data_IF_181348297414
#
_entry.id   IF_181348297414
#
_cell.length_a   1.000
_cell.length_b   1.000
_cell.length_c   1.000
_cell.angle_alpha   90.00
_cell.angle_beta   90.00
_cell.angle_gamma   90.00
#
_symmetry.space_group_name_H-M   'P 1'
#
loop_
_entity.id
_entity.type
_entity.pdbx_description
1 polymer ?
#
# COMPACT_ATOMS: atom_id res chain seq x y z
N UNK A 1 20.53 -5.08 9.15
CA UNK A 1 19.90 -3.98 10.05
C UNK A 1 18.63 -3.61 10.25
N UNK A 2 18.45 -3.47 11.11
CA UNK A 2 16.76 -3.17 10.86
C UNK A 2 16.42 -1.45 10.55
N UNK A 3 15.38 -1.35 9.87
CA UNK A 3 15.46 0.36 9.56
C UNK A 3 14.25 0.25 10.61
N UNK A 4 13.51 -0.50 11.06
CA UNK A 4 12.16 0.15 12.39
C UNK A 4 11.70 -0.90 12.71
N UNK A 5 11.55 -1.12 13.92
CA UNK A 5 10.41 -1.83 14.93
C UNK A 5 9.43 -1.50 15.22
N UNK A 6 8.68 -2.63 15.38
CA UNK A 6 6.85 -2.53 15.86
C UNK A 6 6.90 -1.70 17.56
N UNK A 7 6.29 -1.25 18.03
CA UNK A 7 6.27 -0.97 19.16
C UNK A 7 5.20 -1.45 20.28
N UNK A 8 4.98 -1.24 21.58
CA UNK A 8 3.99 -1.69 22.01
C UNK A 8 3.09 -0.56 22.31
N UNK A 9 2.98 0.21 21.53
CA UNK A 9 1.99 1.41 21.01
C UNK A 9 1.17 0.95 20.15
N UNK A 10 -0.52 0.52 21.12
CA UNK A 10 -1.31 0.10 20.08
C UNK A 10 -2.30 1.46 19.43
N UNK A 11 -3.05 1.08 18.77
CA UNK A 11 -3.68 2.26 17.97
C UNK A 11 -5.30 2.40 18.90
N UNK A 12 -5.43 3.36 19.08
CA UNK A 12 -6.56 3.23 20.40
C UNK A 12 -7.96 2.47 19.89
N UNK A 13 -8.42 2.17 18.94
CA UNK A 13 -9.37 1.70 18.15
C UNK A 13 -9.38 0.37 17.48
N UNK A 14 -7.96 -0.14 17.67
CA UNK A 14 -7.54 -1.54 16.62
C UNK A 14 -6.39 -2.05 17.51
N UNK A 15 -6.50 -3.08 18.48
CA UNK A 15 -5.40 -3.39 19.28
C UNK A 15 -4.24 -4.23 18.37
N UNK A 16 -5.03 -4.80 16.88
CA UNK A 16 -3.92 -5.60 16.43
C UNK A 16 -3.10 -4.39 15.68
N UNK A 17 -2.97 -2.97 15.62
CA UNK A 17 -2.38 -2.40 14.82
C UNK A 17 -1.59 -1.34 15.84
N UNK A 18 -0.04 -1.78 15.52
CA UNK A 18 1.07 -0.75 16.63
C UNK A 18 1.99 0.00 15.69
N UNK A 19 2.36 1.55 16.62
CA UNK A 19 2.86 2.08 15.75
C UNK A 19 4.40 1.59 15.85
N UNK A 20 5.10 2.22 14.50
CA UNK A 20 6.38 2.16 14.41
C UNK A 20 7.23 2.61 14.39
N UNK A 21 8.57 2.40 15.09
CA UNK A 21 9.94 3.66 15.58
C UNK A 21 10.51 3.53 14.78
N UNK A 22 11.60 4.28 13.73
CA UNK A 22 12.28 4.12 13.31
C UNK A 22 13.84 3.97 13.85
N UNK A 23 14.55 2.53 13.56
CA UNK A 23 15.71 1.91 14.36
C UNK A 23 17.07 2.88 14.06
N UNK A 24 16.78 3.91 12.65
CA UNK A 24 18.08 4.36 11.79
C UNK A 24 17.50 5.88 11.51
N UNK A 25 18.43 6.56 11.42
CA UNK A 25 18.54 7.80 10.48
C UNK A 25 17.71 7.40 9.14
N UNK A 26 16.53 7.31 8.57
CA UNK A 26 16.20 6.57 7.74
C UNK A 26 15.93 7.87 6.60
N UNK A 27 15.57 9.36 6.75
CA UNK A 27 15.76 10.15 5.61
C UNK A 27 15.99 11.53 6.46
N UNK A 28 16.21 12.67 5.81
CA UNK A 28 16.38 14.13 6.33
C UNK A 28 14.71 14.32 7.94
N UNK A 29 13.67 13.78 7.38
CA UNK A 29 12.01 13.76 8.02
C UNK A 29 12.23 12.84 8.94
N UNK A 30 12.90 11.90 8.60
CA UNK A 30 12.82 10.54 9.68
C UNK A 30 13.94 10.29 10.41
N UNK A 31 14.45 10.31 11.80
CA UNK A 31 15.26 10.07 12.86
C UNK A 31 15.24 9.15 13.34
N UNK A 32 16.12 8.51 13.82
CA UNK A 32 16.21 7.43 14.57
C UNK A 32 15.71 7.65 15.93
N UNK A 33 14.53 6.81 16.35
CA UNK A 33 13.61 7.01 17.66
C UNK A 33 12.18 7.81 17.36
N UNK A 34 12.09 8.29 15.86
CA UNK A 34 10.90 8.67 15.41
C UNK A 34 9.89 7.91 15.21
N UNK A 35 9.10 8.05 16.12
CA UNK A 35 7.54 6.82 15.86
C UNK A 35 6.78 7.27 14.68
N UNK A 36 6.59 6.12 13.88
CA UNK A 36 5.54 6.53 12.29
C UNK A 36 4.32 6.11 12.31
N UNK A 37 3.49 5.47 11.48
CA UNK A 37 2.05 5.34 11.71
C UNK A 37 2.13 3.76 12.56
N UNK A 38 0.79 2.81 12.18
CA UNK A 38 0.35 1.90 12.59
C UNK A 38 0.58 0.75 11.70
N UNK A 39 0.62 -0.73 11.98
CA UNK A 39 0.74 -1.44 11.24
C UNK A 39 0.42 -2.88 12.23
N UNK A 40 0.03 -4.30 11.28
CA UNK A 40 -0.39 -5.29 11.82
C UNK A 40 0.83 -6.06 11.77
N UNK A 41 1.80 -5.98 11.09
CA UNK A 41 3.39 -6.74 11.55
C UNK A 41 3.78 -6.13 10.31
N UNK A 42 5.21 -7.03 10.20
CA UNK A 42 6.50 -6.73 9.40
C UNK A 42 6.34 -6.70 8.10
N UNK A 43 5.25 -7.49 7.90
CA UNK A 43 4.74 -7.71 6.54
C UNK A 43 4.77 -5.94 5.48
N UNK A 44 4.08 -5.34 6.42
CA UNK A 44 2.89 -4.52 5.85
C UNK A 44 3.75 -3.18 5.37
N UNK A 45 5.59 -3.13 5.77
CA UNK A 45 6.09 -2.26 5.44
C UNK A 45 7.89 -3.18 5.06
N UNK A 46 8.29 -2.72 3.90
CA UNK A 46 9.46 -3.35 3.81
C UNK A 46 10.74 -2.54 4.87
N UNK A 47 11.56 -3.50 5.35
CA UNK A 47 12.44 -3.56 5.77
C UNK A 47 13.83 -2.74 4.84
N UNK A 48 14.00 -3.41 3.86
CA UNK A 48 14.81 -2.59 2.46
C UNK A 48 13.84 -1.21 1.93
N UNK A 49 15.14 -0.28 1.53
CA UNK A 49 14.63 1.16 1.12
C UNK A 49 14.03 2.07 2.04
N UNK A 50 13.65 3.29 1.74
CA UNK A 50 13.02 4.39 2.28
C UNK A 50 11.85 4.73 2.50
N UNK A 51 10.76 3.98 2.38
CA UNK A 51 9.55 3.82 2.90
C UNK A 51 9.14 4.22 4.17
N UNK A 52 8.19 4.97 3.77
CA UNK A 52 7.82 5.26 5.78
C UNK A 52 6.49 5.30 5.45
N UNK A 53 5.76 5.08 6.72
CA UNK A 53 4.28 5.19 7.62
C UNK A 53 4.38 6.01 8.33
N UNK A 54 3.81 7.42 7.64
CA UNK A 54 4.02 8.39 8.71
C UNK A 54 2.64 8.89 9.84
N UNK A 55 2.61 9.66 10.70
CA UNK A 55 1.63 10.45 11.36
C UNK A 55 0.47 9.35 11.96
N UNK A 56 -0.35 9.49 11.84
CA UNK A 56 -1.47 8.69 12.05
C UNK A 56 -1.63 7.59 10.97
N UNK A 57 -1.22 7.45 9.64
CA UNK A 57 -1.87 6.60 8.92
C UNK A 57 -1.65 5.37 9.57
N UNK A 58 -2.26 4.26 8.87
CA UNK A 58 -2.71 2.48 9.25
C UNK A 58 -2.86 2.03 7.54
N UNK A 59 -1.79 0.86 7.72
CA UNK A 59 -1.71 0.07 7.15
C UNK A 59 -1.76 -1.51 7.64
N UNK A 60 -3.42 -1.98 7.02
CA UNK A 60 -3.46 -3.09 8.06
C UNK A 60 -4.23 -4.14 6.84
N UNK A 61 -3.17 -4.05 6.02
CA UNK A 61 -2.71 -5.07 4.42
C UNK A 61 -2.51 -4.29 3.87
N UNK A 62 -1.64 -5.13 2.87
CA UNK A 62 -0.65 -4.75 1.69
C UNK A 62 0.86 -4.31 2.38
N UNK A 63 1.55 -3.67 1.44
CA UNK A 63 2.78 -3.52 1.65
C UNK A 63 3.38 -2.05 0.84
N UNK A 64 4.20 -1.37 1.59
CA UNK A 64 4.66 -0.01 1.45
C UNK A 64 5.92 -0.38 1.09
N UNK A 65 6.46 -0.39 0.28
CA UNK A 65 8.38 -0.44 -0.43
C UNK A 65 8.82 0.51 -0.86
N UNK A 66 10.00 0.52 -1.54
CA UNK A 66 11.08 1.42 -2.03
C UNK A 66 10.86 2.73 -1.71
N UNK A 67 10.53 3.70 -1.92
CA UNK A 67 10.93 5.16 -1.34
C UNK A 67 9.70 5.78 -1.25
N UNK A 68 8.14 5.09 -1.23
CA UNK A 68 7.13 5.18 -0.90
C UNK A 68 7.25 5.99 0.56
N UNK A 69 5.87 6.47 0.25
CA UNK A 69 5.05 7.44 2.23
C UNK A 69 3.79 7.38 1.81
N UNK A 70 3.52 6.65 3.11
CA UNK A 70 1.88 6.71 3.13
C UNK A 70 2.02 7.84 4.74
N UNK A 71 1.15 8.67 4.87
CA UNK A 71 1.03 9.80 5.23
C UNK A 71 -0.54 10.49 6.17
N UNK A 72 -0.43 11.19 6.74
CA UNK A 72 -1.51 12.07 7.40
C UNK A 72 -2.77 10.96 7.83
N UNK A 73 -3.70 10.94 7.95
CA UNK A 73 -4.57 9.63 7.80
C UNK A 73 -4.92 8.81 6.91
N UNK A 74 -3.87 8.48 5.93
CA UNK A 74 -4.08 7.35 5.11
C UNK A 74 -4.54 5.99 5.68
N UNK A 75 -5.33 5.36 5.28
CA UNK A 75 -5.42 4.40 5.45
C UNK A 75 -5.35 2.87 3.83
N UNK A 76 -4.54 2.24 4.36
CA UNK A 76 -4.24 1.16 3.24
C UNK A 76 -4.47 -0.37 3.76
N UNK A 77 -5.50 -1.05 3.14
CA UNK A 77 -6.35 -2.18 3.82
C UNK A 77 -6.72 -3.32 2.60
N UNK A 78 -6.71 -4.70 3.01
CA UNK A 78 -6.73 -5.64 2.35
C UNK A 78 -8.00 -6.10 2.38
N UNK A 79 -8.62 -6.13 1.14
CA UNK A 79 -10.06 -6.70 1.10
C UNK A 79 -10.15 -7.81 1.74
N UNK A 80 -11.42 -7.91 2.10
CA UNK A 80 -11.92 -9.06 2.80
C UNK A 80 -12.50 -10.22 1.76
N UNK A 81 -12.58 -9.82 0.96
CA UNK A 81 -13.75 -10.86 0.39
C UNK A 81 -12.39 -11.37 -0.80
N UNK A 82 -11.71 -10.60 -1.26
CA UNK A 82 -10.71 -11.20 -2.78
C UNK A 82 -9.46 -11.54 -2.21
N UNK A 83 -9.24 -11.08 -1.16
CA UNK A 83 -7.87 -11.00 -0.27
C UNK A 83 -6.85 -10.51 -0.75
N UNK A 84 -7.29 -9.71 -1.53
CA UNK A 84 -6.68 -8.32 -2.15
C UNK A 84 -5.79 -7.01 -1.34
N UNK A 85 -4.46 -6.96 -1.33
CA UNK A 85 -3.81 -6.17 -1.12
C UNK A 85 -3.16 -4.92 -1.83
N UNK A 86 -3.22 -4.13 -1.44
CA UNK A 86 -2.56 -3.05 -2.01
C UNK A 86 -0.89 -3.28 -1.86
N UNK A 87 -0.48 -2.44 -3.03
CA UNK A 87 1.28 -2.30 -2.93
C UNK A 87 1.51 -0.89 -3.16
N UNK A 88 2.12 -0.36 -2.04
CA UNK A 88 2.44 1.13 -2.91
C UNK A 88 4.22 1.21 -2.87
N UNK A 89 4.37 1.29 -3.84
CA UNK A 89 6.09 1.34 -4.28
C UNK A 89 6.51 2.40 -4.77
N UNK A 90 7.63 2.45 -5.34
CA UNK A 90 8.15 3.61 -5.96
C UNK A 90 8.43 4.79 -5.21
N UNK A 91 8.24 5.77 -5.84
CA UNK A 91 8.54 6.76 -4.83
C UNK A 91 6.94 7.51 -4.50
N UNK A 92 6.00 6.75 -4.69
CA UNK A 92 4.25 7.13 -4.55
C UNK A 92 3.98 7.52 -3.23
N UNK A 93 3.29 8.79 -3.15
CA UNK A 93 2.77 9.54 -2.11
C UNK A 93 1.34 8.96 -1.39
N UNK A 94 0.82 8.22 -0.26
CA UNK A 94 -0.65 8.00 -0.31
C UNK A 94 -1.05 8.77 1.19
N UNK A 95 -1.84 10.14 1.04
CA UNK A 95 -2.90 10.57 1.63
C UNK A 95 -4.05 10.04 2.16
N UNK A 96 -4.61 9.53 1.00
CA UNK A 96 -6.20 8.70 1.16
C UNK A 96 -6.43 7.56 1.79
N UNK A 97 -7.30 6.90 1.28
CA UNK A 97 -7.89 5.57 1.47
C UNK A 97 -7.68 4.93 -0.13
N UNK A 98 -6.84 3.40 0.30
CA UNK A 98 -6.93 2.53 -0.89
C UNK A 98 -7.16 1.00 0.23
N UNK A 99 -7.97 0.22 -0.64
CA UNK A 99 -8.45 -0.97 -0.27
C UNK A 99 -8.05 -1.56 -1.73
N UNK A 100 -7.78 -3.51 -1.37
CA UNK A 100 -8.17 -4.23 -2.10
C UNK A 100 -6.93 -4.29 -3.44
N UNK A 101 -7.33 -4.46 -4.65
CA UNK A 101 -6.18 -4.80 -5.59
C UNK A 101 -5.79 -3.61 -6.54
N UNK A 102 -4.99 -2.31 -5.64
CA UNK A 102 -4.57 -1.77 -6.20
C UNK A 102 -2.89 -1.50 -6.09
N UNK A 103 -1.92 -0.76 -7.18
CA UNK A 103 -0.94 -0.74 -6.89
C UNK A 103 -0.88 0.62 -7.50
N UNK A 104 0.12 1.31 -6.38
CA UNK A 104 0.54 2.67 -6.44
C UNK A 104 2.08 2.84 -6.73
N UNK A 105 2.65 3.35 -7.86
CA UNK A 105 4.04 3.22 -7.96
C UNK A 105 4.81 4.59 -8.96
N UNK A 106 6.12 4.59 -9.18
CA UNK A 106 6.31 5.87 -9.98
C UNK A 106 6.32 6.67 -8.85
N UNK A 107 5.49 8.38 -9.80
CA UNK A 107 5.44 9.34 -8.61
C UNK A 107 3.82 9.39 -8.10
N UNK A 108 3.14 8.64 -8.60
CA UNK A 108 1.81 8.17 -7.82
C UNK A 108 1.34 9.71 -6.96
N UNK A 109 0.41 9.87 -6.79
CA UNK A 109 -0.34 10.76 -5.63
C UNK A 109 -1.41 10.67 -5.43
N UNK A 110 -1.79 9.87 -4.23
CA UNK A 110 -3.49 9.61 -3.98
C UNK A 110 -3.54 11.14 -2.27
N UNK A 111 -4.61 11.83 -3.26
CA UNK A 111 -4.51 13.02 -1.94
C UNK A 111 -5.28 12.55 -0.89
N UNK A 112 -5.42 14.09 0.09
CA UNK A 112 -6.23 13.13 1.05
C UNK A 112 -8.19 13.54 0.49
N UNK A 113 -8.35 12.65 1.43
CA UNK A 113 -10.17 12.80 0.81
C UNK A 113 -10.51 11.65 -0.14
N UNK A 114 -9.51 11.35 -1.58
CA UNK A 114 -10.16 10.29 -2.05
C UNK A 114 -9.77 8.92 -1.65
N UNK A 115 -10.57 7.76 -1.92
CA UNK A 115 -11.15 6.45 -1.81
C UNK A 115 -10.94 6.06 -3.05
N UNK A 116 -10.05 5.05 -2.72
CA UNK A 116 -9.81 3.50 -4.02
C UNK A 116 -10.03 2.46 -3.69
N UNK A 117 -11.16 1.64 -3.70
CA UNK A 117 -11.60 0.45 -3.25
C UNK A 117 -11.65 -0.32 -4.75
N UNK A 118 -10.51 -1.11 -4.57
CA UNK A 118 -11.20 -2.38 -5.73
C UNK A 118 -11.21 -3.34 -5.24
N UNK A 119 -12.30 -4.33 -5.81
CA UNK A 119 -12.64 -5.25 -4.92
C UNK A 119 -12.64 -6.76 -5.83
N UNK A 120 -12.15 -6.00 -7.23
CA UNK A 120 -11.89 -6.67 -8.60
C UNK A 120 -10.97 -7.72 -8.81
N UNK A 121 -10.97 -8.43 -9.25
CA UNK A 121 -9.19 -9.27 -9.52
C UNK A 121 -8.67 -8.91 -10.89
N UNK A 122 -8.78 -7.76 -11.24
CA UNK A 122 -8.09 -6.43 -12.10
C UNK A 122 -7.98 -5.90 -10.97
N UNK A 123 -6.35 -5.37 -11.40
CA UNK A 123 -5.75 -4.58 -10.86
C UNK A 123 -5.65 -3.37 -11.41
N UNK A 124 -6.13 -1.94 -10.61
CA UNK A 124 -5.84 -0.67 -10.47
C UNK A 124 -4.31 -0.47 -10.13
N UNK A 125 -3.54 -0.20 -11.65
CA UNK A 125 -2.40 0.62 -11.42
C UNK A 125 -2.28 2.28 -11.68
N UNK A 126 -1.82 2.78 -10.73
CA UNK A 126 -1.55 3.71 -10.15
C UNK A 126 -0.48 4.59 -10.33
N UNK A 127 0.38 5.12 -11.86
CA UNK A 127 1.86 5.06 -12.03
C UNK A 127 2.14 6.55 -12.50
N UNK A 128 2.60 7.65 -12.15
CA UNK A 128 2.58 8.92 -11.76
C UNK A 128 1.51 9.14 -12.35
N UNK A 129 0.86 10.44 -12.99
CA UNK A 129 -0.57 10.66 -13.36
C UNK A 129 -1.65 9.81 -14.22
N UNK A 130 -0.88 9.09 -14.05
CA UNK A 130 -1.66 7.70 -14.68
C UNK A 130 -2.69 6.86 -13.93
N UNK A 131 -3.94 6.09 -14.16
CA UNK A 131 -4.15 4.92 -14.04
C UNK A 131 -4.77 4.06 -15.11
N UNK A 132 -4.79 3.05 -14.79
CA UNK A 132 -4.82 1.95 -15.40
C UNK A 132 -4.95 0.41 -15.77
N UNK A 133 -5.84 -0.24 -15.89
CA UNK A 133 -6.38 -1.38 -15.37
C UNK A 133 -5.67 -2.54 -15.77
N UNK A 134 -5.36 -3.57 -15.16
CA UNK A 134 -4.73 -4.82 -15.88
C UNK A 134 -5.52 -6.00 -15.26
N UNK A 135 -5.98 -6.29 -16.28
CA UNK A 135 -6.85 -7.16 -16.20
C UNK A 135 -6.14 -8.60 -15.35
N UNK A 136 -6.73 -9.45 -14.41
CA UNK A 136 -6.34 -10.76 -13.80
C UNK A 136 -5.77 -11.62 -15.04
N UNK A 137 -4.94 -12.11 -14.75
CA UNK A 137 -4.19 -13.20 -15.64
C UNK A 137 -5.17 -14.37 -15.26
N UNK A 138 -6.12 -14.67 -15.90
CA UNK A 138 -6.97 -15.85 -16.37
C UNK A 138 -6.19 -16.34 -17.18
N UNK A 139 -6.08 -17.97 -16.90
CA UNK A 139 -5.53 -18.89 -17.60
C UNK A 139 -6.43 -18.44 -19.21
N UNK A 140 -6.02 -18.09 -20.29
CA UNK A 140 -6.90 -17.52 -21.33
C UNK A 140 -7.51 -18.81 -21.49
N UNK A 141 -8.57 -18.61 -21.61
CA UNK A 141 -9.55 -19.87 -22.23
C UNK A 141 -9.13 -19.56 -23.56
N UNK A 142 -8.55 -21.35 -24.00
CA UNK A 142 -8.41 -21.61 -25.22
C UNK A 142 -9.52 -20.66 -25.85
N UNK A 143 -8.99 -20.12 -26.57
CA UNK A 143 -9.46 -19.06 -27.48
C UNK A 143 -10.58 -19.49 -27.87
N UNK A 144 -10.91 -18.83 -27.91
CA UNK A 144 -11.92 -19.66 -28.14
C UNK A 144 -12.10 -18.78 -28.62
N UNK A 145 -12.58 -19.54 -29.67
CA UNK A 145 -12.22 -18.68 -30.53
C UNK A 145 -12.69 -17.15 -30.81
N UNK A 146 -12.37 -16.61 -30.67
CA UNK A 146 -12.26 -16.11 -30.53
C UNK A 146 -12.66 -15.24 -31.36
N UNK A 147 -13.48 -15.23 -31.27
CA UNK A 147 -13.87 -14.60 -31.14
C UNK A 147 -13.32 -13.72 -30.88
N UNK A 148 -13.52 -13.92 -31.15
CA UNK A 148 -13.08 -13.45 -30.68
C UNK A 148 -12.24 -12.25 -29.83
N UNK A 149 -13.37 -12.73 -30.78
CA UNK A 149 -12.84 -12.06 -29.77
C UNK A 149 -13.02 -12.11 -29.30
N UNK A 150 -12.94 -12.00 -30.02
CA UNK A 150 -13.34 -11.61 -29.03
C UNK A 150 -13.61 -10.91 -28.42
N UNK A 151 -13.96 -11.79 -29.00
CA UNK A 151 -14.32 -11.24 -28.25
C UNK A 151 -14.57 -11.04 -27.73
N UNK A 152 -14.93 -10.64 -28.42
CA UNK A 152 -14.82 -10.88 -27.96
C UNK A 152 -15.02 -10.13 -27.90
#
# INVERSE_FOLDING_TARGET
MKKYEITDIVHPDNPNLHRIRAATDLTEDVLAGMLGGYVESYDNLDQEGRAWISEDAIVCGGVIMGKSCVCGYAVIRQDEQTLCAPIIDGSARVYGEISGNVVCRGNAVVLPGTKLDNRTQDCFVLEDDRVSVQTASRTPLPKEPRTHDFER
#
